data_IF_743539457055
#
_entry.id   IF_743539457055
#
_cell.length_a   1.000
_cell.length_b   1.000
_cell.length_c   1.000
_cell.angle_alpha   90.00
_cell.angle_beta   90.00
_cell.angle_gamma   90.00
#
_symmetry.space_group_name_H-M   'P 1'
#
loop_
_entity.id
_entity.type
_entity.pdbx_description
1 polymer ?
#
# COMPACT_ATOMS: atom_id res chain seq x y z
N UNK A 1 6.76 9.71 -5.67
CA UNK A 1 7.10 10.62 -4.36
C UNK A 1 7.11 9.48 -3.27
N UNK A 2 8.14 9.05 -2.46
CA UNK A 2 8.21 8.73 -2.04
C UNK A 2 8.63 8.98 -0.21
N UNK A 3 7.82 8.49 0.90
CA UNK A 3 7.86 8.88 2.08
C UNK A 3 8.52 8.40 3.44
N UNK A 4 9.43 9.01 4.20
CA UNK A 4 10.33 7.85 5.08
C UNK A 4 9.71 8.12 6.14
N UNK A 5 9.93 6.76 6.99
CA UNK A 5 9.39 6.68 8.83
C UNK A 5 10.18 7.47 9.51
N UNK A 6 11.53 8.26 8.82
CA UNK A 6 12.08 9.16 9.70
C UNK A 6 11.38 10.85 9.73
N UNK A 7 9.97 10.55 9.08
CA UNK A 7 9.18 11.85 8.76
C UNK A 7 9.59 12.82 7.37
N UNK A 8 10.22 12.17 6.17
CA UNK A 8 10.85 12.45 5.54
C UNK A 8 10.40 12.91 4.53
N UNK A 9 10.11 13.26 3.54
CA UNK A 9 9.54 13.11 2.30
C UNK A 9 10.76 13.26 0.84
N UNK A 10 10.46 12.56 -0.78
CA UNK A 10 11.12 12.60 -1.70
C UNK A 10 10.32 12.72 -2.54
N UNK A 11 10.78 13.31 -3.94
CA UNK A 11 10.09 13.93 -4.88
C UNK A 11 10.98 13.11 -5.93
N UNK A 12 10.84 12.25 -7.02
CA UNK A 12 11.69 11.83 -8.29
C UNK A 12 10.57 12.75 -9.47
N UNK A 13 11.61 13.54 -10.04
CA UNK A 13 11.22 14.12 -11.55
C UNK A 13 11.66 13.46 -12.79
N UNK A 14 11.71 12.15 -12.67
CA UNK A 14 11.81 11.11 -14.23
C UNK A 14 12.83 11.19 -14.55
N UNK A 15 14.22 11.88 -13.60
CA UNK A 15 15.65 11.52 -13.72
C UNK A 15 16.26 11.59 -12.47
N UNK A 16 15.97 12.16 -11.46
CA UNK A 16 16.32 12.57 -10.06
C UNK A 16 15.80 12.44 -9.16
N UNK A 17 16.09 12.00 -7.93
CA UNK A 17 15.38 12.50 -6.12
C UNK A 17 15.87 13.53 -6.08
N UNK A 18 14.78 14.16 -5.98
CA UNK A 18 15.21 15.56 -4.87
C UNK A 18 15.96 15.38 -3.66
N UNK A 19 16.28 16.38 -2.93
CA UNK A 19 16.71 16.11 -1.50
C UNK A 19 15.33 15.92 -0.46
N UNK A 20 15.50 15.00 0.72
CA UNK A 20 14.32 14.86 0.95
C UNK A 20 14.09 15.89 2.23
N UNK A 21 12.60 16.00 2.21
CA UNK A 21 12.23 17.71 2.90
C UNK A 21 11.60 16.79 3.99
N UNK A 22 11.70 17.69 4.63
CA UNK A 22 11.11 17.58 6.07
C UNK A 22 9.62 17.55 5.88
N UNK A 23 8.85 16.69 6.77
CA UNK A 23 7.13 17.29 7.01
C UNK A 23 6.92 17.42 7.93
N UNK A 24 5.63 18.52 8.02
CA UNK A 24 5.63 19.64 8.88
C UNK A 24 5.37 19.06 10.51
N UNK A 25 4.97 17.79 11.04
CA UNK A 25 4.84 17.16 12.34
C UNK A 25 6.50 16.69 12.70
N UNK A 26 6.85 17.03 14.01
CA UNK A 26 7.72 16.79 14.70
C UNK A 26 7.60 15.35 15.51
N UNK A 27 6.74 14.30 15.37
CA UNK A 27 6.93 13.17 15.71
C UNK A 27 5.99 12.31 14.77
N UNK A 28 5.78 12.35 13.30
CA UNK A 28 5.34 11.84 11.95
C UNK A 28 6.39 10.69 11.99
N UNK A 29 5.60 9.46 11.83
CA UNK A 29 6.18 8.24 11.39
C UNK A 29 5.01 8.02 9.84
N UNK A 30 5.32 8.95 8.40
CA UNK A 30 4.22 8.65 7.60
C UNK A 30 4.81 7.01 7.04
N UNK A 31 3.58 6.27 7.31
CA UNK A 31 3.39 5.22 6.73
C UNK A 31 3.29 4.66 4.68
N UNK A 32 2.20 5.64 4.38
CA UNK A 32 1.62 5.36 3.61
C UNK A 32 1.10 6.77 2.24
N UNK A 33 1.89 6.77 1.11
CA UNK A 33 1.05 7.93 0.57
C UNK A 33 0.95 7.56 -1.15
N UNK A 34 -0.15 8.55 -1.56
CA UNK A 34 -0.85 8.46 -2.64
C UNK A 34 -0.81 9.85 -3.49
N UNK A 35 -0.39 9.66 -4.79
CA UNK A 35 -0.67 10.79 -5.21
C UNK A 35 -0.90 10.77 -6.79
N UNK A 36 -2.34 11.10 -6.60
CA UNK A 36 -3.05 11.14 -8.10
C UNK A 36 -2.64 12.17 -8.88
N UNK A 37 -2.36 13.00 -8.86
CA UNK A 37 -1.26 13.88 -9.71
C UNK A 37 0.03 14.42 -8.83
N UNK A 38 0.67 14.87 -9.76
CA UNK A 38 1.97 15.33 -9.56
C UNK A 38 2.48 16.80 -8.67
N UNK A 39 1.07 17.42 -8.48
CA UNK A 39 0.53 18.87 -7.71
C UNK A 39 -0.28 18.50 -6.59
N UNK A 40 -0.56 17.16 -6.30
CA UNK A 40 -1.52 16.63 -5.16
C UNK A 40 -0.92 15.08 -4.66
N UNK A 41 -0.50 15.20 -3.40
CA UNK A 41 -0.66 14.32 -2.73
C UNK A 41 -1.30 14.16 -1.41
N UNK A 42 -1.62 12.78 -0.58
CA UNK A 42 -1.83 12.64 0.75
C UNK A 42 -0.71 11.41 1.18
N UNK A 43 0.07 12.00 2.39
CA UNK A 43 0.01 11.02 3.23
C UNK A 43 -0.32 10.61 4.83
N UNK A 44 -0.50 9.64 5.55
CA UNK A 44 -1.03 9.19 6.61
C UNK A 44 0.08 8.97 7.58
N UNK A 45 0.06 8.99 8.46
CA UNK A 45 1.05 9.03 9.88
C UNK A 45 0.30 7.28 10.28
N UNK A 46 1.30 6.40 10.54
CA UNK A 46 0.86 5.01 11.47
C UNK A 46 0.77 5.34 13.10
N UNK A 47 1.40 6.69 13.60
CA UNK A 47 1.50 6.44 14.78
C UNK A 47 0.60 7.32 15.88
N UNK A 48 0.21 8.54 15.33
CA UNK A 48 -0.76 9.68 15.50
C UNK A 48 -1.77 9.79 14.68
N UNK A 49 -2.07 9.26 13.63
CA UNK A 49 -2.98 9.24 12.68
C UNK A 49 -3.19 10.66 12.09
N UNK A 50 -1.71 11.44 11.76
CA UNK A 50 -1.79 12.52 11.28
C UNK A 50 -2.07 12.82 9.93
N UNK A 51 -2.26 13.67 9.09
CA UNK A 51 -2.27 13.49 7.66
C UNK A 51 -1.53 14.64 7.63
N UNK A 52 -0.82 14.49 6.29
CA UNK A 52 -0.33 16.06 5.21
C UNK A 52 -0.37 15.61 4.11
N UNK A 53 -0.42 16.98 3.01
CA UNK A 53 -1.05 17.20 1.86
C UNK A 53 0.45 17.82 0.81
N UNK A 54 0.96 17.29 0.03
CA UNK A 54 1.44 17.84 -1.27
C UNK A 54 0.73 18.59 -2.33
N UNK A 55 1.23 20.00 -1.89
CA UNK A 55 0.74 20.95 -3.16
C UNK A 55 1.07 20.97 -4.58
N UNK A 56 2.12 20.24 -4.79
CA UNK A 56 3.34 20.40 -6.05
C UNK A 56 4.47 20.91 -5.43
N UNK A 57 4.49 21.97 -5.10
CA UNK A 57 5.49 22.22 -4.31
C UNK A 57 6.13 21.93 -2.78
N UNK A 58 5.36 22.08 -2.03
CA UNK A 58 5.88 21.85 -0.79
C UNK A 58 4.59 21.05 0.29
N UNK A 59 4.84 20.48 1.16
CA UNK A 59 4.33 19.71 2.45
C UNK A 59 3.26 20.34 3.74
N UNK A 60 2.42 20.47 3.52
CA UNK A 60 2.03 20.69 4.79
C UNK A 60 0.74 20.04 5.68
N UNK A 61 0.46 20.45 7.02
CA UNK A 61 -0.47 19.46 7.91
C UNK A 61 -1.87 19.66 7.24
N UNK A 62 -2.16 18.41 7.43
CA UNK A 62 -3.92 18.45 6.92
C UNK A 62 -4.71 18.03 7.64
N UNK A 63 -6.37 18.39 7.45
CA UNK A 63 -7.01 18.05 8.19
C UNK A 63 -6.57 16.59 9.05
N UNK A 64 -6.62 16.38 10.43
CA UNK A 64 -5.83 15.25 10.63
C UNK A 64 -7.77 14.40 10.92
N UNK A 65 -7.47 12.93 10.95
CA UNK A 65 -8.61 11.92 10.67
C UNK A 65 -8.23 12.09 11.91
N UNK A 66 -9.86 11.86 12.77
CA UNK A 66 -10.30 11.80 13.79
C UNK A 66 -10.79 10.81 14.38
N UNK A 67 -9.54 9.74 14.79
CA UNK A 67 -9.89 8.52 15.28
C UNK A 67 -10.30 8.16 16.69
N UNK A 68 -11.76 7.94 16.37
CA UNK A 68 -12.02 7.67 17.95
C UNK A 68 -11.79 6.84 18.73
N UNK A 69 -10.71 6.12 19.03
CA UNK A 69 -9.87 4.97 19.82
C UNK A 69 -8.73 5.49 20.45
N UNK A 70 -9.42 6.30 21.76
CA UNK A 70 -8.15 6.46 22.51
C UNK A 70 -7.35 5.42 23.15
N UNK A 71 -5.84 5.35 22.87
CA UNK A 71 -5.28 4.49 23.82
C UNK A 71 -5.12 3.23 23.09
N UNK A 72 -5.49 2.33 22.36
CA UNK A 72 -5.25 1.63 21.47
C UNK A 72 -4.20 2.66 20.22
N UNK A 73 -3.41 1.86 19.91
CA UNK A 73 -2.54 2.31 18.86
C UNK A 73 -3.28 1.58 17.53
N UNK A 74 -4.02 2.28 16.55
CA UNK A 74 -4.95 2.28 15.79
C UNK A 74 -3.60 3.20 14.59
N UNK A 75 -2.79 2.82 14.19
CA UNK A 75 -2.29 3.69 13.39
C UNK A 75 -2.72 3.63 11.99
N UNK A 76 -2.35 4.28 11.58
CA UNK A 76 -2.91 4.35 9.74
C UNK A 76 -2.29 3.08 9.07
N UNK A 77 -2.68 2.26 8.84
CA UNK A 77 -2.47 1.44 7.31
C UNK A 77 -2.17 2.01 6.07
N UNK A 78 -2.89 2.65 5.54
CA UNK A 78 -3.01 2.60 4.41
C UNK A 78 -3.92 4.10 3.73
N UNK A 79 -3.03 4.63 2.60
CA UNK A 79 -3.99 5.62 2.03
C UNK A 79 -3.97 5.68 0.78
N UNK A 80 -5.25 5.65 -0.32
CA UNK A 80 -5.01 5.79 -1.80
C UNK A 80 -6.37 6.80 -1.68
N UNK A 81 -5.39 7.49 -3.35
CA UNK A 81 -6.53 8.55 -4.09
C UNK A 81 -6.35 8.93 -4.69
N UNK A 82 -7.39 8.20 -5.87
CA UNK A 82 -7.91 8.64 -6.83
C UNK A 82 -7.88 9.35 -7.33
N UNK A 83 -8.30 10.49 -6.76
CA UNK A 83 -8.45 11.97 -7.19
C UNK A 83 -8.09 12.66 -6.66
N UNK A 84 -7.10 14.57 -6.62
CA UNK A 84 -7.59 14.94 -5.36
C UNK A 84 -8.71 15.43 -4.22
N UNK A 85 -10.19 15.45 -5.01
CA UNK A 85 -11.34 15.34 -4.28
C UNK A 85 -11.85 13.77 -3.52
N UNK A 86 -11.09 13.32 -3.74
CA UNK A 86 -11.42 12.06 -2.74
C UNK A 86 -10.37 10.57 -2.74
N UNK A 87 -9.87 10.72 -1.66
CA UNK A 87 -9.23 9.45 -1.17
C UNK A 87 -10.32 8.67 0.21
N UNK A 88 -9.36 7.38 -0.05
CA UNK A 88 -10.08 6.37 1.03
C UNK A 88 -8.33 6.09 2.00
N UNK A 89 -9.07 5.90 3.22
CA UNK A 89 -7.66 5.36 4.18
C UNK A 89 -8.31 4.48 4.79
N UNK A 90 -7.46 3.64 5.82
CA UNK A 90 -7.83 2.39 6.92
C UNK A 90 -6.79 2.38 7.96
N UNK A 91 -7.06 2.32 9.06
CA UNK A 91 -6.01 1.69 9.72
C UNK A 91 -6.38 0.32 10.22
N UNK A 92 -5.56 0.01 11.58
CA UNK A 92 -5.28 -0.96 12.29
C UNK A 92 -6.01 -1.58 12.95
N UNK A 93 -7.92 -0.81 13.16
CA UNK A 93 -8.80 -0.48 14.38
C UNK A 93 -10.10 -0.65 13.51
N UNK A 94 -9.76 -1.28 12.70
CA UNK A 94 -10.86 -1.88 11.50
C UNK A 94 -11.49 -1.42 11.25
N UNK A 95 -11.51 0.55 10.98
CA UNK A 95 -12.12 1.43 10.40
C UNK A 95 -11.47 1.82 8.78
N UNK A 96 -12.59 2.29 8.36
CA UNK A 96 -12.46 3.04 7.16
C UNK A 96 -13.25 5.08 7.35
N UNK A 97 -12.32 5.56 6.71
CA UNK A 97 -12.27 6.93 6.29
C UNK A 97 -12.20 7.60 4.62
N UNK A 98 -13.30 8.21 4.33
CA UNK A 98 -13.08 8.81 3.03
C UNK A 98 -12.79 10.09 3.35
N UNK A 99 -11.96 10.84 2.43
CA UNK A 99 -11.78 11.87 2.46
C UNK A 99 -12.63 12.55 1.18
N UNK A 100 -13.29 14.15 1.22
CA UNK A 100 -13.77 14.41 0.26
C UNK A 100 -13.14 16.28 -0.69
N UNK A 101 -11.95 16.27 -0.63
CA UNK A 101 -11.18 17.09 -0.80
C UNK A 101 -11.13 17.89 -0.04
N UNK A 102 -12.06 18.29 1.32
CA UNK A 102 -11.78 18.85 2.24
C UNK A 102 -11.44 18.72 3.77
N UNK A 103 -12.08 17.94 3.72
CA UNK A 103 -12.03 17.03 5.32
C UNK A 103 -11.80 15.88 5.31
N UNK A 104 -11.74 14.68 6.27
CA UNK A 104 -12.16 13.39 6.38
C UNK A 104 -13.39 13.20 7.01
N UNK A 105 -14.27 11.93 6.96
CA UNK A 105 -15.14 11.35 7.39
C UNK A 105 -14.98 10.88 8.55
N UNK A 106 -16.24 11.11 9.79
CA UNK A 106 -15.92 10.23 10.78
C UNK A 106 -15.39 8.87 10.63
N UNK A 107 -14.58 8.14 11.58
CA UNK A 107 -14.46 6.55 11.36
C UNK A 107 -15.45 5.93 11.01
N UNK A 108 -15.37 4.81 10.28
CA UNK A 108 -16.67 3.95 10.24
C UNK A 108 -15.78 1.93 10.28
N UNK A 109 -16.36 1.54 11.05
CA UNK A 109 -16.00 0.37 11.54
C UNK A 109 -16.72 -0.57 9.85
N UNK A 110 -15.62 -1.26 9.30
CA UNK A 110 -15.94 -2.15 8.31
C UNK A 110 -15.73 -3.66 8.66
N UNK A 111 -14.82 -3.79 8.70
CA UNK A 111 -14.35 -5.41 9.46
C UNK A 111 -14.07 -5.63 11.12
N UNK A 112 -15.14 -5.48 11.94
CA UNK A 112 -15.15 -5.91 13.56
C UNK A 112 -14.39 -7.00 13.83
N UNK A 113 -13.37 -6.39 14.33
CA UNK A 113 -12.18 -8.04 15.03
C UNK A 113 -11.36 -7.98 14.37
N UNK A 114 -11.06 -7.44 13.23
CA UNK A 114 -9.78 -7.61 12.64
C UNK A 114 -8.89 -6.44 12.24
N UNK A 115 -7.85 -6.39 11.81
CA UNK A 115 -6.87 -5.33 11.51
C UNK A 115 -6.75 -5.21 9.83
N UNK A 116 -7.01 -3.71 9.33
CA UNK A 116 -7.15 -4.24 8.01
C UNK A 116 -5.48 -3.53 7.21
N UNK A 117 -5.32 -4.00 6.32
CA UNK A 117 -3.30 -3.88 6.22
C UNK A 117 -3.62 -2.66 4.93
N UNK A 118 -4.19 -3.12 3.98
CA UNK A 118 -4.20 -1.96 2.78
C UNK A 118 -5.49 -1.84 2.28
N UNK A 119 -5.56 -0.50 1.62
CA UNK A 119 -6.97 0.03 0.73
C UNK A 119 -6.13 -0.02 -0.63
N UNK A 120 -7.10 0.14 -1.93
CA UNK A 120 -6.60 0.56 -3.41
C UNK A 120 -7.68 1.22 -4.03
N UNK A 121 -8.03 2.23 -4.53
CA UNK A 121 -9.13 3.07 -5.18
C UNK A 121 -8.59 2.94 -6.66
N UNK A 122 -9.04 2.44 -7.26
CA UNK A 122 -8.77 3.01 -8.94
C UNK A 122 -10.28 4.24 -9.33
N UNK A 123 -11.29 4.46 -8.25
CA UNK A 123 -12.13 5.42 -8.59
C UNK A 123 -12.43 6.26 -7.38
N UNK A 124 -13.48 6.89 -7.32
CA UNK A 124 -13.86 7.54 -5.97
C UNK A 124 -14.94 6.51 -5.86
N UNK A 125 -15.66 6.23 -6.80
CA UNK A 125 -17.38 4.64 -6.96
C UNK A 125 -16.80 3.40 -6.19
N UNK A 126 -14.98 3.41 -6.58
CA UNK A 126 -14.67 2.45 -6.25
C UNK A 126 -13.35 1.81 -5.28
N UNK A 127 -13.47 1.45 -4.33
CA UNK A 127 -12.04 0.78 -3.22
C UNK A 127 -12.32 -0.56 -3.04
N UNK A 128 -10.90 -1.65 -2.90
CA UNK A 128 -10.99 -2.69 -2.06
C UNK A 128 -10.51 -2.52 -0.86
N UNK A 129 -10.38 -3.17 0.13
CA UNK A 129 -9.72 -3.43 1.32
C UNK A 129 -9.15 -4.60 2.00
N UNK A 130 -8.43 -5.42 2.46
CA UNK A 130 -7.98 -6.38 2.87
C UNK A 130 -7.59 -6.02 4.46
N UNK A 131 -7.64 -7.38 4.93
CA UNK A 131 -7.32 -7.27 6.18
C UNK A 131 -6.11 -8.35 6.42
N UNK A 132 -5.60 -8.48 7.81
CA UNK A 132 -4.48 -9.38 8.14
C UNK A 132 -4.94 -10.53 8.48
N UNK A 133 -6.20 -11.19 7.56
CA UNK A 133 -6.97 -12.18 7.68
C UNK A 133 -7.49 -12.81 6.46
N UNK A 134 -8.49 -13.55 6.04
CA UNK A 134 -8.64 -13.81 4.85
C UNK A 134 -9.57 -12.83 4.22
N UNK A 135 -10.26 -11.68 4.75
CA UNK A 135 -11.62 -11.06 4.22
C UNK A 135 -11.00 -9.31 3.01
N UNK A 136 -12.07 -9.33 2.46
CA UNK A 136 -11.88 -8.09 1.96
C UNK A 136 -13.24 -7.20 1.92
N UNK A 137 -12.85 -6.10 2.32
CA UNK A 137 -14.43 -5.02 2.34
C UNK A 137 -14.33 -4.43 1.07
N UNK A 138 -15.54 -4.11 0.68
CA UNK A 138 -15.19 -2.83 -0.90
C UNK A 138 -16.12 -1.84 -0.52
N UNK A 139 -15.54 -0.92 -0.88
CA UNK A 139 -16.43 0.52 -1.32
C UNK A 139 -17.05 0.86 -2.56
N UNK A 140 -18.70 1.55 -2.52
CA UNK A 140 -19.07 1.28 -3.77
C UNK A 140 -19.58 2.59 -3.92
N UNK A 141 -18.82 3.42 -3.78
CA UNK A 141 -18.99 4.91 -3.92
C UNK A 141 -20.11 5.87 -2.95
N UNK A 142 -20.49 5.01 -2.08
CA UNK A 142 -21.36 5.66 -0.67
C UNK A 142 -21.35 4.62 0.60
N UNK A 143 -21.62 3.57 0.45
CA UNK A 143 -21.11 2.60 1.86
C UNK A 143 -19.70 0.88 1.60
N UNK A 144 -19.21 1.00 2.43
CA UNK A 144 -18.71 -0.31 2.63
C UNK A 144 -19.10 -1.31 2.64
N UNK A 145 -18.86 -2.44 2.41
CA UNK A 145 -19.66 -4.09 2.04
C UNK A 145 -19.46 -4.52 3.46
N UNK A 146 -19.97 -5.49 3.70
CA UNK A 146 -19.19 -6.86 5.01
C UNK A 146 -18.55 -6.93 4.62
N UNK A 147 -17.63 -7.90 5.29
CA UNK A 147 -16.20 -8.76 5.08
C UNK A 147 -16.54 -9.66 4.18
N UNK A 148 -15.94 -10.31 3.69
CA UNK A 148 -16.17 -11.52 3.01
C UNK A 148 -14.38 -11.83 1.99
N UNK A 149 -14.37 -13.77 3.31
CA UNK A 149 -13.39 -14.49 3.10
C UNK A 149 -13.28 -14.80 1.59
N UNK A 150 -12.22 -14.44 0.92
CA UNK A 150 -11.87 -14.41 -0.39
C UNK A 150 -10.45 -15.73 -0.02
N UNK A 151 -9.60 -15.79 0.83
CA UNK A 151 -8.79 -16.86 1.02
C UNK A 151 -8.82 -17.36 2.40
N UNK A 152 -9.95 -17.98 2.98
CA UNK A 152 -9.87 -18.85 4.02
C UNK A 152 -9.04 -19.87 4.55
N UNK A 153 -8.43 -19.38 5.86
CA UNK A 153 -7.01 -19.91 6.09
C UNK A 153 -5.75 -19.16 5.81
N UNK A 154 -5.74 -18.20 5.29
CA UNK A 154 -4.55 -17.29 5.00
C UNK A 154 -4.76 -15.92 5.18
N UNK A 155 -3.63 -15.23 5.34
CA UNK A 155 -3.35 -14.02 5.65
C UNK A 155 -3.61 -12.90 4.54
N UNK A 156 -4.22 -12.19 4.22
CA UNK A 156 -4.12 -11.39 3.04
C UNK A 156 -2.83 -9.70 3.61
N UNK A 157 -2.31 -9.77 2.67
CA UNK A 157 -1.02 -8.77 3.03
C UNK A 157 -1.12 -7.43 2.31
N UNK A 158 -1.49 -7.41 1.14
CA UNK A 158 -2.19 -6.20 -0.12
C UNK A 158 -2.93 -6.39 -1.06
N UNK A 159 -3.77 -5.08 -1.27
CA UNK A 159 -4.56 -5.32 -2.09
C UNK A 159 -4.15 -4.38 -3.45
N UNK A 160 -4.17 -4.34 -5.08
CA UNK A 160 -3.96 -3.16 -5.97
C UNK A 160 -5.16 -3.43 -6.70
N UNK A 161 -5.99 -2.31 -7.06
CA UNK A 161 -6.97 -2.48 -8.11
C UNK A 161 -6.65 -1.77 -9.37
N UNK A 162 -6.23 -1.87 -10.83
CA UNK A 162 -6.44 -0.98 -11.67
C UNK A 162 -7.65 -0.84 -12.22
N UNK A 163 -8.52 -1.19 -11.40
CA UNK A 163 -9.94 -0.84 -11.85
C UNK A 163 -11.01 -1.17 -11.23
N UNK A 164 -12.60 -1.01 -11.21
CA UNK A 164 -13.62 -1.56 -10.36
C UNK A 164 -13.85 -3.19 -10.75
N UNK A 165 -13.42 -3.59 -11.84
CA UNK A 165 -13.64 -4.68 -12.74
C UNK A 165 -11.87 -5.23 -12.55
N UNK A 166 -10.43 -5.35 -12.15
CA UNK A 166 -9.81 -6.01 -11.92
C UNK A 166 -8.86 -5.22 -11.01
N UNK A 167 -8.53 -6.30 -9.41
CA UNK A 167 -7.78 -6.02 -8.30
C UNK A 167 -6.84 -7.66 -8.10
N UNK A 168 -5.44 -7.19 -7.59
CA UNK A 168 -5.20 -8.23 -7.33
C UNK A 168 -5.12 -8.44 -5.79
N UNK A 169 -5.17 -8.97 -5.27
CA UNK A 169 -4.61 -9.36 -3.99
C UNK A 169 -3.77 -10.69 -4.05
N UNK A 170 -2.36 -9.94 -2.57
CA UNK A 170 -1.66 -11.19 -2.13
C UNK A 170 -1.76 -11.67 -0.82
N UNK A 171 -1.25 -12.77 -0.52
CA UNK A 171 -1.27 -13.46 0.83
C UNK A 171 -0.17 -13.80 1.31
N UNK A 172 0.19 -13.93 2.62
CA UNK A 172 1.41 -14.06 3.31
C UNK A 172 2.21 -15.58 2.70
N UNK A 173 1.54 -16.41 1.94
CA UNK A 173 2.23 -17.41 1.43
C UNK A 173 2.84 -17.40 -0.72
N UNK A 174 2.60 -15.90 -0.70
CA UNK A 174 2.85 -15.94 -1.84
C UNK A 174 1.99 -16.28 -3.00
N UNK A 175 0.74 -16.28 -2.43
CA UNK A 175 -0.29 -16.15 -3.61
C UNK A 175 -0.93 -14.79 -3.69
N UNK A 176 -1.71 -15.18 -5.58
CA UNK A 176 -2.04 -14.02 -5.67
C UNK A 176 -3.70 -14.65 -5.94
N UNK A 177 -4.47 -13.58 -5.72
CA UNK A 177 -6.08 -13.46 -5.99
C UNK A 177 -6.58 -12.87 -7.15
N UNK A 178 -7.00 -12.62 -8.23
CA UNK A 178 -7.60 -11.89 -8.99
C UNK A 178 -8.68 -11.70 -8.99
N UNK A 179 -9.33 -10.65 -8.94
CA UNK A 179 -10.87 -10.21 -8.66
C UNK A 179 -11.44 -9.39 -10.12
N UNK A 180 -12.19 -10.28 -10.98
CA UNK A 180 -12.66 -9.86 -12.31
C UNK A 180 -13.61 -9.21 -12.69
N UNK A 181 -14.32 -8.22 -11.47
CA UNK A 181 -15.54 -7.17 -11.41
C UNK A 181 -16.41 -7.84 -10.59
N UNK A 182 -16.86 -9.80 -10.29
CA UNK A 182 -17.61 -10.26 -9.83
C UNK A 182 -17.33 -11.35 -8.92
N UNK A 183 -16.19 -11.65 -8.74
CA UNK A 183 -15.74 -12.71 -7.78
C UNK A 183 -14.01 -12.46 -7.90
N UNK A 184 -13.41 -13.11 -6.84
CA UNK A 184 -12.44 -13.54 -6.65
C UNK A 184 -11.52 -14.88 -6.89
N UNK A 185 -11.03 -14.66 -7.83
CA UNK A 185 -10.15 -16.35 -8.16
C UNK A 185 -9.09 -16.93 -7.23
N UNK A 186 -9.69 -18.48 -6.99
CA UNK A 186 -8.34 -19.12 -6.20
C UNK A 186 -7.10 -18.45 -6.68
N UNK A 187 -6.86 -18.75 -5.04
CA UNK A 187 -5.35 -18.23 -5.30
C UNK A 187 -3.88 -19.40 -5.73
N UNK A 188 -3.92 -18.66 -6.40
CA UNK A 188 -2.49 -19.08 -7.36
C UNK A 188 -1.17 -18.70 -7.12
N UNK A 189 0.10 -19.38 -7.52
CA UNK A 189 1.02 -18.93 -7.00
C UNK A 189 2.28 -17.78 -7.52
N UNK A 190 2.14 -16.91 -7.02
CA UNK A 190 3.03 -15.70 -7.72
C UNK A 190 4.40 -15.82 -7.56
N UNK A 191 5.37 -16.00 -6.12
CA UNK A 191 6.43 -16.32 -6.07
C UNK A 191 5.95 -18.25 -5.50
N UNK A 192 7.29 -18.78 -6.00
CA UNK A 192 7.34 -20.05 -5.38
C UNK A 192 7.86 -19.84 -4.04
N UNK A 193 8.85 -19.18 -3.76
CA UNK A 193 9.38 -19.27 -2.11
C UNK A 193 8.58 -18.80 -1.40
N UNK A 194 7.52 -18.26 -1.94
CA UNK A 194 6.46 -17.44 -0.72
C UNK A 194 6.81 -15.85 -0.57
N UNK A 195 6.29 -15.10 -0.83
CA UNK A 195 6.29 -13.77 0.00
C UNK A 195 6.21 -13.52 1.54
N UNK A 196 7.68 -13.72 1.90
CA UNK A 196 7.95 -14.11 2.99
C UNK A 196 8.01 -12.89 3.79
N UNK A 197 7.07 -13.08 5.50
CA UNK A 197 7.30 -11.77 6.49
C UNK A 197 8.70 -12.23 6.84
N UNK A 198 9.48 -11.87 6.84
CA UNK A 198 10.99 -11.80 7.85
C UNK A 198 10.81 -12.45 8.94
N UNK A 199 11.98 -12.85 9.23
CA UNK A 199 11.84 -12.99 10.77
C UNK A 199 12.16 -12.30 11.54
N UNK A 200 10.33 -11.88 12.16
CA UNK A 200 10.26 -10.58 13.34
C UNK A 200 9.32 -9.71 12.68
N UNK A 201 8.56 -10.02 11.33
CA UNK A 201 7.36 -9.95 10.95
C UNK A 201 7.29 -8.53 10.18
N UNK A 202 8.50 -7.87 9.86
CA UNK A 202 8.70 -6.61 9.89
C UNK A 202 8.24 -6.51 7.88
N UNK A 203 8.23 -7.42 6.95
CA UNK A 203 8.39 -6.96 6.06
C UNK A 203 7.23 -7.75 5.20
N UNK A 204 6.34 -6.51 4.72
CA UNK A 204 4.94 -6.98 3.97
C UNK A 204 4.93 -6.99 2.47
N UNK A 205 4.47 -8.04 1.95
CA UNK A 205 4.59 -7.93 0.18
C UNK A 205 4.02 -7.01 -0.18
N UNK A 206 4.77 -5.86 -0.96
CA UNK A 206 3.34 -5.10 -1.71
C UNK A 206 3.35 -5.02 -2.74
N UNK A 207 2.27 -4.57 -3.55
CA UNK A 207 1.58 -4.38 -4.76
C UNK A 207 1.07 -3.61 -5.66
N UNK A 208 1.86 -3.57 -6.70
CA UNK A 208 0.86 -2.48 -7.18
C UNK A 208 0.51 -2.80 -8.75
N UNK A 209 -0.91 -2.54 -9.43
CA UNK A 209 -1.10 -3.39 -10.44
C UNK A 209 -1.59 -1.47 -11.52
N UNK A 210 -0.88 -1.47 -12.52
CA UNK A 210 -1.45 0.23 -12.84
C UNK A 210 -2.21 -0.61 -14.29
N UNK A 211 -2.67 -1.56 -14.27
CA UNK A 211 -3.81 -2.29 -15.50
C UNK A 211 -3.63 -3.35 -15.18
N UNK A 212 -4.78 -4.00 -15.91
CA UNK A 212 -5.02 -5.35 -15.97
C UNK A 212 -4.07 -6.44 -16.37
N UNK A 213 -3.19 -6.16 -17.50
CA UNK A 213 -2.29 -6.91 -17.91
C UNK A 213 -0.95 -6.57 -17.12
N UNK A 214 -0.86 -5.93 -16.39
CA UNK A 214 0.02 -5.88 -15.49
C UNK A 214 0.21 -5.37 -14.12
N UNK A 215 1.41 -5.82 -13.03
CA UNK A 215 1.36 -5.57 -12.10
C UNK A 215 2.34 -6.23 -11.43
N UNK A 216 3.43 -5.66 -10.81
CA UNK A 216 4.54 -5.84 -9.90
C UNK A 216 4.20 -5.99 -8.22
N UNK A 217 4.85 -6.85 -7.53
CA UNK A 217 4.66 -7.48 -6.13
C UNK A 217 6.02 -7.51 -5.96
N UNK A 218 6.50 -6.85 -4.80
CA UNK A 218 8.20 -7.25 -4.09
C UNK A 218 8.30 -8.23 -2.70
N UNK A 219 8.83 -8.59 -2.34
CA UNK A 219 9.34 -9.58 -1.70
C UNK A 219 10.77 -8.86 -0.45
N UNK A 220 9.86 -8.52 0.53
CA UNK A 220 10.83 -7.54 0.87
C UNK A 220 12.09 -8.44 1.71
N UNK A 221 12.00 -9.68 2.15
CA UNK A 221 13.00 -10.74 2.75
C UNK A 221 13.98 -11.08 1.38
N UNK A 222 13.60 -11.25 0.57
CA UNK A 222 14.73 -12.20 -0.53
C UNK A 222 14.92 -10.88 -1.48
N UNK A 223 14.68 -9.47 -1.65
CA UNK A 223 14.85 -8.53 -2.59
C UNK A 223 14.68 -8.85 -3.72
N UNK A 224 12.78 -9.69 -4.08
CA UNK A 224 12.61 -10.11 -5.17
C UNK A 224 11.79 -9.23 -5.69
N UNK A 225 11.35 -9.21 -6.87
CA UNK A 225 10.14 -8.95 -7.74
C UNK A 225 9.51 -9.84 -8.41
N UNK A 226 8.19 -10.28 -8.72
CA UNK A 226 7.49 -10.46 -9.71
C UNK A 226 6.50 -9.90 -9.68
N UNK A 227 6.12 -10.55 -11.53
CA UNK A 227 5.56 -9.34 -12.53
C UNK A 227 4.51 -10.36 -12.80
N UNK A 228 2.65 -9.63 -12.98
CA UNK A 228 2.02 -10.34 -13.96
C UNK A 228 2.20 -9.57 -15.39
N UNK A 229 1.76 -10.64 -16.41
CA UNK A 229 1.44 -9.92 -17.35
C UNK A 229 -0.02 -9.73 -18.33
N UNK A 230 -1.21 -10.33 -17.52
CA UNK A 230 -2.61 -10.17 -17.63
C UNK A 230 -2.81 -11.90 -17.63
N UNK A 231 -1.99 -12.24 -17.87
CA UNK A 231 -2.17 -13.91 -17.52
C UNK A 231 -1.73 -15.40 -16.56
N UNK A 232 -0.14 -14.58 -16.73
CA UNK A 232 0.63 -15.65 -15.20
C UNK A 232 1.52 -14.70 -14.77
N UNK A 233 2.08 -14.98 -13.66
CA UNK A 233 3.45 -14.16 -12.75
C UNK A 233 4.60 -14.99 -13.55
N UNK A 234 5.64 -13.95 -13.51
CA UNK A 234 6.61 -14.46 -13.81
C UNK A 234 8.02 -14.96 -12.77
N UNK A 235 8.72 -15.40 -13.17
CA UNK A 235 9.82 -16.27 -11.83
C UNK A 235 10.41 -14.77 -11.16
N UNK A 236 10.78 -14.75 -9.79
CA UNK A 236 11.00 -14.27 -9.32
C UNK A 236 12.47 -13.18 -9.68
N UNK A 237 12.83 -12.45 -9.46
CA UNK A 237 13.69 -11.43 -9.83
C UNK A 237 14.63 -11.00 -8.85
N UNK A 238 15.83 -11.06 -8.52
CA UNK A 238 16.46 -10.16 -7.53
C UNK A 238 16.32 -8.77 -8.10
N UNK A 239 16.57 -7.86 -7.34
CA UNK A 239 16.73 -6.79 -7.43
C UNK A 239 16.74 -5.97 -6.59
N UNK A 240 17.11 -6.30 -5.44
CA UNK A 240 17.84 -5.53 -4.03
C UNK A 240 19.35 -6.87 -3.67
N UNK A 241 20.36 -6.64 -4.11
CA UNK A 241 21.34 -8.17 -3.54
C UNK A 241 21.41 -7.60 -2.07
N UNK A 242 21.20 -6.86 -1.41
CA UNK A 242 21.68 -6.16 0.21
C UNK A 242 20.39 -7.23 0.94
N UNK A 243 19.37 -7.35 0.50
CA UNK A 243 17.91 -7.74 0.75
C UNK A 243 18.33 -8.87 1.19
N UNK A 244 18.88 -9.75 0.12
CA UNK A 244 18.72 -10.91 -0.10
C UNK A 244 19.86 -11.79 0.30
N UNK A 245 21.04 -10.65 1.08
CA UNK A 245 21.58 -10.88 2.00
C UNK A 245 22.02 -10.59 3.56
N UNK A 246 20.58 -9.76 3.99
CA UNK A 246 20.60 -8.93 5.05
C UNK A 246 20.64 -10.07 6.67
N UNK A 247 20.25 -11.48 5.96
CA UNK A 247 20.40 -12.49 7.70
C UNK A 247 21.49 -12.34 7.57
N UNK A 248 22.72 -12.35 7.18
CA UNK A 248 24.26 -12.12 7.28
C UNK A 248 24.83 -10.88 7.78
N UNK A 249 24.34 -9.93 7.78
CA UNK A 249 24.49 -8.51 7.81
C UNK A 249 23.87 -7.94 8.90
N UNK A 250 24.62 -6.33 9.91
CA UNK A 250 24.42 -6.13 10.64
C UNK A 250 22.62 -5.55 10.90
N UNK A 251 22.50 -5.33 9.46
CA UNK A 251 21.44 -4.33 9.42
C UNK A 251 20.53 -4.79 8.65
N UNK A 252 19.60 -5.23 8.66
CA UNK A 252 18.67 -5.93 7.95
C UNK A 252 17.78 -4.31 7.18
N UNK A 253 18.02 -4.94 5.99
CA UNK A 253 17.38 -4.28 4.65
C UNK A 253 16.77 -5.11 4.46
N UNK A 254 14.61 -4.25 3.92
CA UNK A 254 14.09 -5.16 3.33
C UNK A 254 13.22 -4.25 2.26
N UNK A 255 12.77 -5.02 0.93
CA UNK A 255 12.13 -4.13 0.45
C UNK A 255 10.59 -3.68 0.71
N UNK A 256 10.12 -2.48 0.77
CA UNK A 256 9.32 -2.17 2.14
C UNK A 256 8.12 -1.41 1.03
N UNK A 257 8.27 -1.16 -0.38
CA UNK A 257 7.44 -0.66 -1.39
C UNK A 257 7.44 -0.56 -2.42
N UNK A 258 6.42 -0.36 -3.42
CA UNK A 258 6.91 -0.73 -5.35
C UNK A 258 5.68 0.30 -5.24
N UNK A 259 5.93 1.18 -6.36
CA UNK A 259 4.38 1.84 -7.13
C UNK A 259 5.32 1.87 -8.62
N UNK A 260 4.14 1.18 -9.98
CA UNK A 260 3.62 1.63 -10.84
C UNK A 260 2.97 2.78 -11.41
N UNK A 261 3.13 4.06 -11.49
CA UNK A 261 2.61 4.69 -12.51
C UNK A 261 2.29 3.78 -14.11
N UNK A 262 2.93 2.90 -14.40
CA UNK A 262 2.28 2.68 -15.74
C UNK A 262 2.98 1.36 -15.78
N UNK A 263 2.64 0.30 -16.61
CA UNK A 263 3.34 -1.06 -16.92
C UNK A 263 5.05 -0.82 -17.63
N UNK A 264 5.41 0.29 -18.15
CA UNK A 264 6.91 0.44 -18.02
C UNK A 264 7.63 1.31 -17.54
N UNK A 265 7.12 1.37 -16.00
CA UNK A 265 7.96 2.21 -15.11
C UNK A 265 7.40 1.48 -13.76
N UNK A 266 8.44 1.55 -12.65
CA UNK A 266 7.91 1.02 -11.09
C UNK A 266 9.11 1.31 -10.49
N UNK A 267 8.71 1.69 -9.33
CA UNK A 267 10.15 2.15 -8.07
C UNK A 267 9.81 1.17 -7.04
N UNK A 268 10.64 0.63 -7.13
CA UNK A 268 10.51 0.13 -5.34
C UNK A 268 11.58 0.72 -4.55
N UNK A 269 11.32 1.03 -3.14
CA UNK A 269 12.10 0.90 -2.19
C UNK A 269 12.47 0.67 -1.30
N UNK A 270 13.87 0.55 -0.06
CA UNK A 270 13.77 -0.40 0.70
C UNK A 270 14.09 0.27 1.78
N UNK A 271 14.47 -0.49 2.98
CA UNK A 271 14.74 0.23 4.33
C UNK A 271 15.93 0.69 4.54
N UNK A 272 17.16 0.61 3.91
CA UNK A 272 18.72 0.77 3.32
C UNK A 272 18.44 2.68 3.45
N UNK A 273 17.18 3.11 2.29
CA UNK A 273 16.94 4.30 1.72
C UNK A 273 17.46 3.76 0.05
N UNK A 274 17.33 3.28 -0.55
CA UNK A 274 18.04 2.57 -2.09
C UNK A 274 16.45 2.71 -2.52
N UNK A 275 16.70 2.83 -3.71
CA UNK A 275 15.71 3.01 -4.79
C UNK A 275 15.74 1.74 -6.19
N UNK A 276 14.94 1.12 -6.46
CA UNK A 276 15.08 0.51 -7.87
C UNK A 276 14.20 0.78 -8.61
N UNK A 277 14.25 1.31 -10.01
CA UNK A 277 13.81 1.34 -10.52
C UNK A 277 13.85 0.68 -12.11
N UNK A 278 12.36 -0.09 -12.56
CA UNK A 278 12.51 -0.44 -13.53
C UNK A 278 11.87 0.32 -14.85
N UNK A 279 12.43 0.38 -15.62
CA UNK A 279 12.03 1.53 -17.12
C UNK A 279 11.81 0.42 -18.16
#
# INVERSE_FOLDING_TARGET
MAVLVSGYAATYDGTAWSQPARLPSSAGEPDSVSCPTASFCVAVDARDSSTFAFNGSTWSSAPSINDPVPGAQPGMASVSCPSPSFCAAVDNGANAFTFNGTSWSPAKVVDPGNQLSTVSCPSPTFCAAVDYGPNVVVFNGSSWSKPSAIDPGSLLQAVSCASASFCVAIDHKGNALTFNGRAWSAPVKADPNGLSMGEGGISWPVLSCPTSDFCAAVDGNDGNMVTFNGSTWTAPVNIDPKAANSVKEPILVFLMSVSCPSAKFCVAGDTGGDAFIRS
#
